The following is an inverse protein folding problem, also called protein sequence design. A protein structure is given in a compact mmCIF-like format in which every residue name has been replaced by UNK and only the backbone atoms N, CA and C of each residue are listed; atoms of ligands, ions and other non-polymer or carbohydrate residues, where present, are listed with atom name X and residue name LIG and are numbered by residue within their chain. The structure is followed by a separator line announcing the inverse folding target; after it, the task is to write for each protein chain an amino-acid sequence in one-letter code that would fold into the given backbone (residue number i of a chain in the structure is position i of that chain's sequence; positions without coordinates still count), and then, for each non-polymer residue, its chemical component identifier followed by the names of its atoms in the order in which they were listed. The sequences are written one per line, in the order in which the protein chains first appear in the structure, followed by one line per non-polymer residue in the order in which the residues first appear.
data_IF_779000262045
#
_entry.id   IF_779000262045
#
_cell.length_a   1.000
_cell.length_b   1.000
_cell.length_c   1.000
_cell.angle_alpha   90.00
_cell.angle_beta   90.00
_cell.angle_gamma   90.00
#
_symmetry.space_group_name_H-M   'P 1'
#
loop_
_entity.id
_entity.type
_entity.pdbx_description
1 polymer ?
#
# COMPACT_ATOMS: atom_id res chain seq x y z
N UNK A 1 17.12 -1.32 24.08
CA UNK A 1 16.03 -0.41 24.64
C UNK A 1 16.56 0.61 23.86
N UNK A 2 15.98 1.08 22.29
CA UNK A 2 15.80 2.60 21.08
C UNK A 2 14.69 3.23 21.63
N UNK A 3 15.01 4.68 22.31
CA UNK A 3 14.13 5.46 22.22
C UNK A 3 13.46 6.28 21.22
N UNK A 4 13.83 5.12 19.88
CA UNK A 4 12.67 6.39 19.05
C UNK A 4 11.45 4.71 18.16
N UNK A 5 10.96 5.37 18.29
CA UNK A 5 9.13 4.73 18.01
C UNK A 5 9.38 4.30 16.75
N UNK A 6 9.33 2.51 16.26
CA UNK A 6 9.65 2.05 15.08
C UNK A 6 8.69 2.62 13.80
N UNK A 7 8.18 3.66 14.37
CA UNK A 7 7.24 4.68 13.63
C UNK A 7 8.09 6.20 12.59
N UNK A 8 8.82 6.30 14.00
CA UNK A 8 9.81 7.61 13.45
C UNK A 8 10.47 7.04 12.47
N UNK A 9 11.75 5.69 13.07
CA UNK A 9 12.57 5.15 11.98
C UNK A 9 11.98 4.67 10.82
N UNK A 10 10.71 4.49 10.68
CA UNK A 10 9.99 4.27 9.10
C UNK A 10 10.14 5.57 8.47
N UNK A 11 9.66 6.02 9.18
CA UNK A 11 9.33 7.82 8.45
C UNK A 11 11.16 8.49 8.06
N UNK A 12 11.79 8.46 8.65
CA UNK A 12 12.94 8.57 8.44
C UNK A 12 13.61 7.87 7.51
N UNK A 13 13.78 6.53 7.22
CA UNK A 13 13.85 5.37 5.78
C UNK A 13 13.25 6.08 4.75
N UNK A 14 12.19 6.88 5.35
CA UNK A 14 10.90 6.80 3.94
C UNK A 14 11.61 8.39 3.25
N UNK A 15 12.09 9.25 4.40
CA UNK A 15 12.39 10.68 3.46
C UNK A 15 13.66 10.35 3.55
N UNK A 16 15.06 9.56 3.67
CA UNK A 16 16.37 9.30 3.31
C UNK A 16 17.24 9.92 2.22
N UNK A 17 16.58 9.65 1.23
CA UNK A 17 16.97 9.67 -0.72
C UNK A 17 16.77 11.23 -0.36
N UNK A 18 15.68 11.80 -0.06
CA UNK A 18 15.12 13.41 -0.03
C UNK A 18 16.20 13.64 0.93
N UNK A 19 16.65 13.80 1.98
CA UNK A 19 17.24 14.60 2.97
C UNK A 19 19.01 14.31 2.34
N UNK A 20 19.01 13.42 1.63
CA UNK A 20 20.54 13.32 1.29
C UNK A 20 20.55 13.80 0.13
N UNK A 21 19.68 14.16 -0.63
CA UNK A 21 19.66 14.88 -1.68
C UNK A 21 19.59 16.53 -1.69
N UNK A 22 18.92 16.76 -0.34
CA UNK A 22 19.17 17.97 0.23
C UNK A 22 19.93 18.52 0.49
N UNK A 23 21.01 17.41 1.19
CA UNK A 23 22.34 17.86 1.46
C UNK A 23 23.44 17.91 0.38
N UNK A 24 23.25 17.50 0.05
CA UNK A 24 23.99 17.34 -1.97
C UNK A 24 23.35 18.85 -2.41
N UNK A 25 22.37 19.15 -2.57
CA UNK A 25 21.96 20.61 -3.06
C UNK A 25 23.14 21.67 -2.50
N UNK A 26 22.31 21.45 -0.86
CA UNK A 26 23.30 22.65 -0.20
C UNK A 26 24.77 22.44 -0.22
N UNK A 27 25.46 21.29 -0.42
CA UNK A 27 27.16 21.31 -0.70
C UNK A 27 27.44 21.80 -1.68
N UNK A 28 26.40 21.37 -3.19
CA UNK A 28 26.97 21.91 -4.11
C UNK A 28 26.48 23.45 -4.55
N UNK A 29 25.29 24.00 -3.51
CA UNK A 29 25.32 25.71 -3.90
C UNK A 29 26.66 26.72 -3.30
N UNK A 30 27.47 25.86 -2.03
CA UNK A 30 28.60 26.33 -1.09
C UNK A 30 29.51 25.83 -2.27
N UNK A 31 29.19 24.84 -2.85
CA UNK A 31 30.74 25.01 -3.52
C UNK A 31 31.07 25.88 -5.19
N UNK A 32 29.78 26.60 -5.89
CA UNK A 32 29.44 27.04 -6.79
C UNK A 32 29.84 28.34 -6.02
N UNK A 33 30.28 29.04 -5.06
CA UNK A 33 30.57 30.25 -4.84
C UNK A 33 31.90 29.69 -4.35
N UNK A 34 32.79 29.24 -4.72
CA UNK A 34 34.04 29.36 -4.33
C UNK A 34 35.12 29.92 -5.39
N UNK A 35 36.38 30.12 -5.46
CA UNK A 35 36.94 30.86 -6.09
C UNK A 35 37.20 30.68 -7.80
N UNK A 36 37.32 29.28 -7.59
CA UNK A 36 37.63 28.52 -9.02
C UNK A 36 36.47 28.36 -9.79
N UNK A 37 36.83 28.02 -11.08
CA UNK A 37 35.83 27.90 -12.33
C UNK A 37 35.50 26.05 -11.93
N UNK A 38 36.42 25.70 -11.76
CA UNK A 38 36.44 24.26 -11.39
C UNK A 38 35.36 24.20 -10.44
N UNK A 39 35.57 24.51 -9.30
CA UNK A 39 34.42 24.41 -8.43
C UNK A 39 32.83 25.26 -8.55
N UNK A 40 32.58 25.87 -9.56
CA UNK A 40 30.99 25.72 -10.45
C UNK A 40 31.12 24.77 -10.99
N UNK A 41 31.63 23.71 -12.15
CA UNK A 41 31.27 22.53 -12.68
C UNK A 41 30.71 21.58 -11.07
N UNK A 42 31.79 21.58 -10.50
CA UNK A 42 31.69 20.07 -9.43
C UNK A 42 30.09 21.02 -8.41
N UNK A 43 29.82 21.76 -8.22
CA UNK A 43 28.75 22.57 -7.54
C UNK A 43 27.58 22.35 -8.47
N UNK A 44 27.55 22.58 -9.64
CA UNK A 44 26.29 22.22 -10.79
C UNK A 44 26.16 20.40 -10.97
N UNK A 45 27.35 20.22 -11.08
CA UNK A 45 27.25 18.14 -10.95
C UNK A 45 26.40 17.96 -9.51
N UNK A 46 26.62 18.37 -8.36
CA UNK A 46 26.33 17.83 -7.37
C UNK A 46 25.29 18.41 -7.03
N UNK A 47 24.43 19.72 -7.27
CA UNK A 47 22.74 20.27 -7.50
C UNK A 47 22.05 19.32 -8.33
N UNK A 48 22.74 18.95 -9.45
CA UNK A 48 22.13 18.03 -10.57
C UNK A 48 21.44 16.79 -9.74
N UNK A 49 22.82 15.88 -9.25
CA UNK A 49 23.02 14.24 -8.49
C UNK A 49 21.57 14.74 -7.35
N UNK A 50 21.94 15.96 -6.65
CA UNK A 50 20.57 16.25 -5.19
C UNK A 50 19.51 16.16 -5.99
N UNK A 51 19.46 16.92 -6.45
CA UNK A 51 17.20 17.10 -7.50
C UNK A 51 17.19 15.88 -8.09
N UNK A 52 18.35 15.10 -8.54
CA UNK A 52 17.63 13.64 -9.16
C UNK A 52 17.32 13.09 -8.01
N UNK A 53 18.35 12.79 -6.79
CA UNK A 53 18.20 11.97 -5.66
C UNK A 53 16.62 12.57 -4.94
N UNK A 54 16.37 13.92 -4.97
CA UNK A 54 15.15 14.37 -4.15
C UNK A 54 13.89 14.00 -4.94
N UNK A 55 14.02 13.70 -6.36
CA UNK A 55 12.48 13.63 -7.69
C UNK A 55 12.36 11.80 -6.87
N UNK A 56 13.91 11.39 -7.22
CA UNK A 56 13.40 9.87 -7.01
C UNK A 56 13.20 9.33 -5.68
N UNK A 57 13.44 10.03 -4.52
CA UNK A 57 13.18 10.13 -3.26
C UNK A 57 11.35 10.64 -3.31
N UNK A 58 10.35 11.47 -3.65
CA UNK A 58 10.01 11.87 -3.58
C UNK A 58 8.85 10.79 -4.26
N UNK A 59 9.05 10.79 -5.36
CA UNK A 59 8.69 9.24 -6.35
C UNK A 59 8.46 8.17 -5.34
N UNK A 60 9.66 7.38 -4.61
CA UNK A 60 9.32 6.77 -3.97
C UNK A 60 8.84 6.83 -2.22
N UNK A 61 8.73 7.85 -2.05
CA UNK A 61 7.99 8.18 -0.68
C UNK A 61 6.47 8.18 -0.65
N UNK A 62 6.05 8.74 -2.35
CA UNK A 62 4.69 8.79 -2.99
C UNK A 62 3.90 7.34 -3.16
N UNK A 63 5.24 6.32 -3.27
CA UNK A 63 4.40 5.01 -3.77
C UNK A 63 4.39 4.46 -2.60
N UNK A 64 5.14 4.38 -1.51
CA UNK A 64 5.47 3.43 -0.39
C UNK A 64 4.35 3.65 0.86
N UNK A 65 3.76 4.89 0.67
CA UNK A 65 2.55 5.96 1.46
C UNK A 65 0.95 4.67 1.90
N UNK A 66 1.22 3.36 0.78
CA UNK A 66 -0.06 3.07 0.78
C UNK A 66 -0.20 1.58 0.53
N UNK A 67 1.26 1.17 0.26
CA UNK A 67 1.38 -0.32 -0.10
C UNK A 67 2.38 -1.17 0.81
N UNK A 68 2.06 -1.86 1.57
CA UNK A 68 3.37 -2.50 2.93
C UNK A 68 3.28 -4.01 3.23
N UNK A 69 2.03 -4.36 2.76
CA UNK A 69 1.67 -5.42 2.73
C UNK A 69 2.20 -6.43 1.63
N UNK A 70 2.48 -8.27 1.90
CA UNK A 70 2.71 -9.18 0.80
C UNK A 70 1.53 -8.72 -0.57
N UNK A 71 2.46 -8.53 -1.64
CA UNK A 71 1.28 -9.11 -2.93
C UNK A 71 0.82 -7.54 -3.28
N UNK A 72 0.10 -7.73 -4.72
CA UNK A 72 -0.63 -6.69 -5.20
C UNK A 72 -2.27 -6.81 -5.55
N UNK A 73 -3.53 -6.15 -5.36
CA UNK A 73 -4.57 -6.48 -5.50
C UNK A 73 -4.68 -5.80 -6.58
N UNK A 74 -5.41 -6.15 -7.70
CA UNK A 74 -6.01 -5.92 -8.64
C UNK A 74 -7.31 -6.15 -9.26
N UNK A 75 -8.14 -5.13 -9.63
CA UNK A 75 -9.47 -4.99 -9.14
C UNK A 75 -10.03 -3.97 -10.18
N UNK A 76 -10.81 -5.01 -11.47
CA UNK A 76 -11.25 -4.81 -12.04
C UNK A 76 -13.17 -5.45 -11.89
N UNK A 77 -14.04 -4.71 -12.81
CA UNK A 77 -15.49 -4.31 -12.15
C UNK A 77 -16.22 -5.98 -11.91
N UNK A 78 -15.44 -6.84 -12.30
CA UNK A 78 -16.26 -8.47 -12.80
C UNK A 78 -15.09 -9.57 -11.62
N UNK A 79 -13.84 -8.79 -11.51
CA UNK A 79 -12.61 -9.87 -10.73
C UNK A 79 -12.10 -9.03 -9.98
N UNK A 80 -11.63 -9.83 -8.55
CA UNK A 80 -10.82 -9.12 -7.91
C UNK A 80 -9.68 -10.50 -8.40
N UNK A 81 -8.30 -9.97 -8.36
CA UNK A 81 -7.48 -10.54 -8.58
C UNK A 81 -5.78 -10.19 -7.47
N UNK A 82 -5.32 -11.29 -6.85
CA UNK A 82 -4.48 -11.12 -6.07
C UNK A 82 -3.08 -11.70 -6.29
N UNK A 83 -2.22 -11.16 -6.56
CA UNK A 83 -0.45 -11.69 -6.44
C UNK A 83 0.29 -11.53 -5.22
N UNK A 84 0.50 -12.36 -4.90
CA UNK A 84 0.62 -12.63 -3.80
C UNK A 84 2.29 -13.58 -3.65
N UNK A 85 2.89 -13.22 -2.71
CA UNK A 85 4.79 -13.97 -2.84
C UNK A 85 4.32 -15.67 -2.66
N UNK A 86 3.71 -15.83 -1.74
CA UNK A 86 4.06 -17.12 -1.72
C UNK A 86 2.30 -17.90 -2.24
N UNK A 87 1.25 -17.26 -2.24
CA UNK A 87 -0.06 -17.17 -3.12
C UNK A 87 -1.00 -16.29 -3.48
N UNK A 88 -1.72 -16.45 -4.79
CA UNK A 88 -2.16 -15.88 -5.20
C UNK A 88 -3.75 -16.52 -6.05
N UNK A 89 -4.31 -15.69 -6.59
CA UNK A 89 -5.93 -15.73 -6.79
C UNK A 89 -6.30 -14.95 -7.59
N UNK A 90 -7.37 -15.10 -7.89
CA UNK A 90 -8.09 -14.88 -8.69
C UNK A 90 -10.22 -15.26 -8.22
N UNK A 91 -10.76 -14.50 -7.73
CA UNK A 91 -12.16 -14.62 -7.68
C UNK A 91 -13.21 -13.22 -8.19
N UNK A 92 -13.69 -14.26 -9.26
CA UNK A 92 -15.07 -13.49 -10.00
C UNK A 92 -16.18 -12.48 -8.75
N UNK A 93 -16.46 -11.39 -9.15
CA UNK A 93 -17.38 -10.74 -7.78
C UNK A 93 -18.74 -11.40 -8.02
N UNK A 94 -19.23 -11.86 -8.66
CA UNK A 94 -20.74 -12.60 -8.98
C UNK A 94 -20.69 -13.94 -8.56
N UNK A 95 -19.01 -14.25 -8.06
CA UNK A 95 -19.16 -15.71 -7.58
C UNK A 95 -18.81 -15.66 -6.38
N UNK A 96 -18.52 -14.16 -5.45
CA UNK A 96 -18.27 -14.14 -4.49
C UNK A 96 -19.40 -14.76 -3.31
N UNK A 97 -19.51 -15.66 -2.39
CA UNK A 97 -20.08 -16.27 -1.39
C UNK A 97 -20.10 -15.60 0.17
N UNK A 98 -18.93 -15.45 0.21
CA UNK A 98 -18.73 -14.71 1.61
C UNK A 98 -17.18 -13.83 1.34
N UNK A 99 -17.50 -12.93 2.74
CA UNK A 99 -16.33 -11.88 3.06
C UNK A 99 -16.02 -12.12 4.61
N UNK A 100 -14.52 -12.17 4.37
CA UNK A 100 -14.36 -12.11 6.21
C UNK A 100 -13.23 -11.31 6.23
N UNK A 101 -12.66 -11.10 7.65
CA UNK A 101 -11.45 -11.12 7.98
C UNK A 101 -10.66 -11.66 9.06
N UNK A 102 -9.88 -12.33 8.44
CA UNK A 102 -9.26 -13.49 9.59
C UNK A 102 -7.44 -12.58 10.05
N UNK A 103 -7.34 -13.05 11.18
CA UNK A 103 -5.95 -12.89 11.47
C UNK A 103 -4.60 -13.57 10.61
N UNK A 104 -3.35 -12.48 10.82
CA UNK A 104 -3.31 -11.91 11.42
C UNK A 104 -3.97 -10.24 11.00
N UNK A 105 -3.82 -10.05 9.86
CA UNK A 105 -5.20 -9.03 9.01
C UNK A 105 -5.45 -9.06 8.01
N UNK A 106 -6.26 -10.18 7.40
CA UNK A 106 -5.83 -10.78 6.32
C UNK A 106 -7.67 -10.93 5.72
N UNK A 107 -7.95 -9.59 4.53
CA UNK A 107 -9.20 -9.84 3.85
C UNK A 107 -9.31 -11.66 3.61
N UNK A 108 -10.60 -12.32 3.45
CA UNK A 108 -10.84 -13.74 3.17
C UNK A 108 -12.08 -13.70 2.78
N UNK A 109 -12.05 -13.89 0.77
CA UNK A 109 -13.13 -14.34 0.00
C UNK A 109 -13.40 -15.24 -0.09
N UNK A 110 -14.16 -16.02 0.03
CA UNK A 110 -14.65 -17.55 -0.53
C UNK A 110 -15.76 -17.12 -1.84
N UNK A 111 -15.87 -18.06 -2.57
CA UNK A 111 -16.51 -18.45 -3.97
C UNK A 111 -17.09 -19.31 -3.60
N UNK A 112 -18.25 -19.96 -5.05
CA UNK A 112 -19.35 -20.65 -4.86
C UNK A 112 -18.63 -21.87 -4.88
N UNK A 113 -17.40 -22.26 -5.35
CA UNK A 113 -16.53 -23.62 -5.72
C UNK A 113 -15.56 -24.11 -4.34
N UNK A 114 -16.02 -23.14 -3.04
CA UNK A 114 -15.51 -23.65 -2.04
C UNK A 114 -13.82 -22.90 -1.95
N UNK A 115 -13.43 -22.32 -2.97
CA UNK A 115 -12.06 -21.38 -2.95
C UNK A 115 -12.21 -20.52 -1.83
N UNK A 116 -10.71 -20.40 -1.01
CA UNK A 116 -10.49 -19.05 -0.40
C UNK A 116 -9.69 -18.38 -0.60
N UNK A 117 -9.51 -16.83 -1.25
CA UNK A 117 -8.36 -16.26 -1.31
C UNK A 117 -8.21 -15.30 -0.52
N UNK A 118 -6.88 -15.08 0.56
CA UNK A 118 -6.53 -14.55 1.74
C UNK A 118 -5.77 -13.32 0.83
N UNK A 119 -6.44 -11.84 0.96
CA UNK A 119 -5.41 -11.04 0.99
C UNK A 119 -5.14 -9.78 1.81
N UNK A 120 -4.31 -9.59 2.11
CA UNK A 120 -3.94 -8.78 3.18
C UNK A 120 -4.24 -7.47 3.22
N UNK A 121 -5.45 -6.78 4.17
CA UNK A 121 -5.29 -5.72 3.97
C UNK A 121 -5.00 -4.75 4.28
N UNK A 122 -3.32 -4.45 3.79
CA UNK A 122 -2.16 -3.65 3.63
C UNK A 122 -1.78 -3.62 2.48
N UNK A 123 -2.04 -5.01 1.91
CA UNK A 123 -1.31 -5.31 0.19
C UNK A 123 -1.40 -3.90 -0.87
N UNK A 124 -0.44 -3.81 -1.59
CA UNK A 124 -0.65 -3.00 -2.69
C UNK A 124 -1.91 -2.66 -3.56
N UNK A 125 -2.67 -1.54 -3.60
CA UNK A 125 -4.19 -1.73 -4.16
C UNK A 125 -5.24 -2.14 -3.04
N UNK A 126 -5.69 -2.56 -2.35
CA UNK A 126 -6.02 -2.93 -1.49
C UNK A 126 -7.47 -2.24 -0.97
N UNK A 127 -6.90 -0.77 -1.24
CA UNK A 127 -8.45 0.33 -1.31
C UNK A 127 -9.02 -0.13 -2.48
N UNK A 128 -9.12 -0.51 -3.34
CA UNK A 128 -9.97 -1.34 -4.70
C UNK A 128 -10.98 -1.86 -4.03
N UNK A 129 -10.56 -2.86 -2.93
CA UNK A 129 -11.48 -3.80 -2.44
C UNK A 129 -12.88 -3.12 -1.93
N UNK A 130 -12.28 -1.78 -1.19
CA UNK A 130 -13.50 -1.50 -0.44
C UNK A 130 -14.32 -1.05 -1.58
N UNK A 131 -14.37 -0.22 -2.88
CA UNK A 131 -15.27 0.12 -3.77
C UNK A 131 -15.78 -1.15 -4.72
N UNK A 132 -15.07 -1.96 -4.73
CA UNK A 132 -15.65 -3.29 -5.28
C UNK A 132 -16.57 -4.03 -3.90
N UNK A 133 -16.26 -4.35 -2.98
CA UNK A 133 -17.13 -4.22 -1.95
C UNK A 133 -18.22 -3.67 -1.55
N UNK A 134 -18.18 -2.44 -1.58
CA UNK A 134 -19.47 -1.67 -1.25
C UNK A 134 -20.26 -1.64 -2.57
N UNK A 135 -20.15 -1.99 -3.63
CA UNK A 135 -20.78 -2.79 -4.80
C UNK A 135 -21.56 -3.67 -4.27
N UNK A 136 -21.56 -4.24 -3.37
CA UNK A 136 -22.11 -5.76 -2.77
C UNK A 136 -23.34 -5.20 -2.30
N UNK A 137 -24.78 -6.28 -2.78
CA UNK A 137 -26.17 -5.59 -1.83
C UNK A 137 -26.14 -6.37 -0.92
N UNK A 138 -26.31 -5.47 0.22
CA UNK A 138 -26.51 -5.66 1.78
C UNK A 138 -25.22 -5.77 2.50
N UNK A 139 -24.27 -4.65 1.85
CA UNK A 139 -23.31 -4.63 2.88
C UNK A 139 -23.38 -3.06 3.36
N UNK A 140 -22.52 -3.32 4.63
CA UNK A 140 -22.59 -1.38 5.58
C UNK A 140 -21.38 -1.69 4.79
N UNK A 141 -20.89 0.23 4.26
CA UNK A 141 -19.81 0.49 4.28
C UNK A 141 -18.84 1.29 5.83
N UNK A 142 -19.79 1.45 6.64
CA UNK A 142 -19.69 1.34 8.04
C UNK A 142 -19.03 -0.63 8.90
N UNK A 143 -19.55 -0.89 8.31
CA UNK A 143 -18.95 -2.45 8.70
C UNK A 143 -17.31 -2.74 7.76
N UNK A 144 -17.39 -2.44 6.60
CA UNK A 144 -16.39 -2.45 6.25
C UNK A 144 -15.41 -1.85 6.81
N UNK A 145 -15.15 -0.61 7.42
CA UNK A 145 -14.66 -0.22 7.79
C UNK A 145 -13.99 -0.01 8.68
N UNK A 146 -14.98 -0.71 9.72
CA UNK A 146 -14.48 -1.18 10.86
C UNK A 146 -13.76 -2.20 10.41
N UNK A 147 -14.26 -2.88 10.07
CA UNK A 147 -13.35 -4.37 9.26
C UNK A 147 -12.10 -4.38 9.62
N UNK A 148 -11.25 -3.31 8.80
CA UNK A 148 -9.86 -2.79 8.40
C UNK A 148 -9.02 -1.89 9.61
N UNK A 149 -10.29 -1.34 10.87
CA UNK A 149 -9.34 -0.83 11.69
C UNK A 149 -8.93 -1.67 12.67
N UNK A 150 -9.77 -2.77 13.17
CA UNK A 150 -9.95 -3.60 14.29
C UNK A 150 -9.05 -4.94 14.02
N UNK A 151 -7.77 -5.28 14.78
CA UNK A 151 -7.29 -6.59 14.27
C UNK A 151 -8.15 -7.42 14.80
N UNK A 152 -8.38 -8.65 13.92
CA UNK A 152 -9.63 -9.60 14.56
C UNK A 152 -8.26 -10.63 15.25
N UNK A 153 -8.94 -11.03 16.34
CA UNK A 153 -8.44 -12.40 16.94
C UNK A 153 -9.12 -13.66 16.34
N UNK A 154 -9.97 -13.51 15.88
CA UNK A 154 -10.85 -14.63 15.20
C UNK A 154 -11.38 -14.26 14.17
N UNK A 155 -11.82 -15.49 13.12
CA UNK A 155 -13.15 -15.41 11.84
C UNK A 155 -13.71 -14.29 11.96
N UNK A 156 -13.64 -13.10 11.66
CA UNK A 156 -15.15 -12.28 11.73
C UNK A 156 -16.00 -12.34 10.34
N UNK A 157 -16.84 -12.93 9.95
CA UNK A 157 -17.57 -12.40 8.62
C UNK A 157 -18.14 -11.22 8.48
N UNK A 158 -17.94 -10.81 7.37
CA UNK A 158 -18.55 -9.05 7.27
C UNK A 158 -19.36 -8.97 6.17
N UNK A 159 -19.54 -10.21 5.52
CA UNK A 159 -20.77 -10.40 4.36
C UNK A 159 -20.52 -11.49 3.99
N UNK A 160 -22.23 -11.59 3.48
CA UNK A 160 -22.68 -13.19 2.91
C UNK A 160 -23.45 -12.87 1.64
N UNK A 161 -23.25 -13.52 0.72
CA UNK A 161 -24.15 -13.11 -0.18
C UNK A 161 -26.06 -13.49 0.12
N UNK A 162 -26.69 -12.58 0.04
CA UNK A 162 -28.03 -13.05 0.34
C UNK A 162 -28.53 -14.34 -0.32
N UNK A 163 -29.57 -15.10 -0.06
CA UNK A 163 -29.73 -16.24 -0.68
C UNK A 163 -30.96 -15.91 -1.20
N UNK A 164 -31.13 -15.84 -2.70
CA UNK A 164 -32.49 -15.36 -3.45
C UNK A 164 -33.37 -16.40 -3.01
N UNK A 165 -34.76 -15.96 -2.18
CA UNK A 165 -35.65 -16.64 -1.70
C UNK A 165 -36.52 -16.82 -3.45
N UNK A 166 -36.28 -17.76 -4.17
CA UNK A 166 -37.05 -18.15 -5.04
C UNK A 166 -38.47 -18.06 -4.16
N UNK A 167 -39.40 -17.12 -4.78
CA UNK A 167 -40.95 -17.20 -4.32
C UNK A 167 -41.79 -17.55 -5.53
#
# INVERSE_FOLDING_TARGET
MSFIRPEAQAALMRWREFVIGMGLDVAGLVTVFGPTRANLIFGVLLMSLGTVLMFVGLQRARFRSTGGGAGVVDVDERQISYFGPAAGGVVAVEDLTRIAVVPPHSWELSDTFGKSLEIPVNAEGAEALFDAFAALPGISAARLADATRVRPVSRTTVWVKPHQRLS
#
